data_IF_620071258539
#
_entry.id   IF_620071258539
#
_cell.length_a   1.000
_cell.length_b   1.000
_cell.length_c   1.000
_cell.angle_alpha   90.00
_cell.angle_beta   90.00
_cell.angle_gamma   90.00
#
_symmetry.space_group_name_H-M   'P 1'
#
loop_
_entity.id
_entity.type
_entity.pdbx_description
1 polymer ?
#
# COMPACT_ATOMS: atom_id res chain seq x y z
N UNK A 1 0.33 14.11 -26.72
CA UNK A 1 -0.18 13.52 -25.54
C UNK A 1 -0.28 14.46 -24.56
N UNK A 2 -1.80 14.51 -24.51
CA UNK A 2 -2.27 14.93 -22.89
C UNK A 2 -1.52 15.08 -22.03
N UNK A 3 -0.78 15.90 -20.99
CA UNK A 3 -0.11 15.69 -19.49
C UNK A 3 -1.20 15.67 -18.30
N UNK A 4 -1.56 15.27 -17.56
CA UNK A 4 -2.35 16.03 -16.77
C UNK A 4 -1.83 15.74 -15.50
N UNK A 5 -1.63 17.11 -14.71
CA UNK A 5 -1.20 17.56 -13.94
C UNK A 5 -1.86 17.92 -12.62
N UNK A 6 -2.83 17.71 -12.51
CA UNK A 6 -3.53 17.95 -11.11
C UNK A 6 -5.28 16.71 -11.12
N UNK A 7 -5.55 16.38 -9.97
CA UNK A 7 -6.85 15.98 -9.50
C UNK A 7 -7.77 16.81 -9.21
N UNK A 8 -8.93 16.60 -10.34
CA UNK A 8 -9.78 17.48 -10.32
C UNK A 8 -10.84 17.08 -9.57
N UNK A 9 -11.21 16.25 -8.52
CA UNK A 9 -11.77 15.80 -7.67
C UNK A 9 -11.64 14.14 -7.25
N UNK A 10 -12.66 13.26 -6.41
CA UNK A 10 -12.48 11.92 -5.93
C UNK A 10 -14.10 11.11 -6.35
N UNK A 11 -14.17 10.21 -6.69
CA UNK A 11 -15.24 10.12 -6.99
C UNK A 11 -16.39 9.02 -5.55
N UNK A 12 -15.28 9.23 -4.57
CA UNK A 12 -16.23 9.26 -2.80
C UNK A 12 -17.21 10.09 -2.62
N UNK A 13 -16.66 11.97 -3.31
CA UNK A 13 -16.83 12.57 -2.68
C UNK A 13 -18.28 13.14 -2.71
N UNK A 14 -19.46 13.45 -2.10
CA UNK A 14 -20.62 13.84 -2.60
C UNK A 14 -21.05 14.44 -4.11
N UNK A 15 -20.29 14.95 -4.49
CA UNK A 15 -20.48 15.92 -5.67
C UNK A 15 -19.92 15.11 -7.15
N UNK A 16 -19.25 14.31 -6.62
CA UNK A 16 -18.96 13.34 -7.64
C UNK A 16 -19.75 12.08 -7.83
N UNK A 17 -20.20 11.52 -6.81
CA UNK A 17 -21.11 10.24 -6.45
C UNK A 17 -22.35 10.62 -7.54
N UNK A 18 -22.80 12.03 -7.33
CA UNK A 18 -24.27 12.46 -8.02
C UNK A 18 -23.81 12.45 -10.04
N UNK A 19 -22.46 13.19 -10.26
CA UNK A 19 -22.02 13.23 -11.71
C UNK A 19 -21.82 12.09 -12.22
N UNK A 20 -21.22 10.82 -11.20
CA UNK A 20 -20.57 9.70 -11.65
C UNK A 20 -22.04 9.18 -12.30
N UNK A 21 -23.18 8.93 -11.73
CA UNK A 21 -24.46 8.36 -11.90
C UNK A 21 -25.25 8.30 -13.47
N UNK A 22 -24.63 9.13 -14.38
CA UNK A 22 -25.19 9.40 -15.24
C UNK A 22 -23.78 9.34 -16.68
N UNK A 23 -22.93 9.19 -15.60
CA UNK A 23 -21.35 9.29 -16.76
C UNK A 23 -20.60 7.35 -16.83
N UNK A 24 -20.21 7.52 -17.89
CA UNK A 24 -19.26 6.41 -18.36
C UNK A 24 -18.26 6.63 -17.71
N UNK A 25 -17.38 5.50 -16.54
CA UNK A 25 -16.70 5.90 -15.82
C UNK A 25 -15.17 4.96 -16.89
N UNK A 26 -14.08 5.67 -17.33
CA UNK A 26 -13.03 4.61 -17.55
C UNK A 26 -11.93 4.77 -16.32
N UNK A 27 -11.40 3.95 -16.25
CA UNK A 27 -10.54 3.61 -14.81
C UNK A 27 -9.03 3.55 -15.42
N UNK A 28 -8.55 4.00 -14.93
CA UNK A 28 -6.76 4.26 -15.00
C UNK A 28 -6.53 2.66 -13.42
N UNK A 29 -5.54 1.42 -14.31
CA UNK A 29 -5.63 0.74 -13.29
C UNK A 29 -4.52 0.80 -12.46
N UNK A 30 -3.99 1.25 -11.53
CA UNK A 30 -2.84 1.10 -10.90
C UNK A 30 -2.13 0.52 -9.84
N UNK A 31 -0.93 -0.42 -10.05
CA UNK A 31 -0.86 -0.96 -8.85
C UNK A 31 -0.12 -0.04 -7.97
N UNK A 32 0.01 -0.40 -6.71
CA UNK A 32 -0.09 0.34 -5.44
C UNK A 32 1.98 0.79 -5.43
N UNK A 33 2.51 1.01 -6.43
CA UNK A 33 3.52 1.05 -6.34
C UNK A 33 3.95 2.19 -7.46
N UNK A 34 2.85 2.54 -8.90
CA UNK A 34 2.72 3.50 -9.51
C UNK A 34 2.04 4.21 -9.22
N UNK A 35 1.43 4.47 -7.77
CA UNK A 35 0.14 4.87 -7.43
C UNK A 35 0.49 6.38 -6.77
N UNK A 36 1.96 5.53 -5.91
CA UNK A 36 2.72 6.69 -5.20
C UNK A 36 4.09 7.62 -6.24
N UNK A 37 4.17 6.71 -7.64
CA UNK A 37 4.96 7.87 -8.32
C UNK A 37 4.19 8.96 -8.99
N UNK A 38 4.51 10.39 -8.89
CA UNK A 38 3.96 11.72 -9.21
C UNK A 38 4.34 11.64 -11.22
N UNK A 39 5.11 11.25 -11.31
CA UNK A 39 5.27 10.65 -13.11
C UNK A 39 5.20 9.30 -13.82
N UNK A 40 4.16 9.03 -14.28
CA UNK A 40 4.22 7.81 -15.06
C UNK A 40 3.12 8.10 -16.22
N UNK A 41 3.53 7.28 -17.40
CA UNK A 41 2.49 6.75 -18.25
C UNK A 41 1.69 5.63 -18.19
N UNK A 42 0.63 5.17 -18.24
CA UNK A 42 -0.19 3.94 -18.34
C UNK A 42 -1.49 3.64 -19.62
N UNK A 43 -2.13 2.83 -19.75
CA UNK A 43 -3.34 2.54 -20.18
C UNK A 43 -4.30 2.62 -19.42
N UNK A 44 -5.64 3.21 -20.13
CA UNK A 44 -6.33 2.38 -19.39
C UNK A 44 -7.04 1.22 -19.47
N UNK A 45 -8.10 1.15 -19.04
CA UNK A 45 -9.35 -0.01 -19.37
C UNK A 45 -10.03 0.11 -20.77
N UNK A 46 -10.02 1.17 -21.29
CA UNK A 46 -10.40 1.64 -22.30
C UNK A 46 -8.71 1.18 -23.71
N UNK A 47 -8.02 1.16 -22.91
CA UNK A 47 -6.52 1.08 -24.04
C UNK A 47 -6.15 2.65 -24.56
N UNK A 48 -7.00 3.65 -23.64
CA UNK A 48 -5.85 5.02 -24.22
C UNK A 48 -4.96 5.19 -22.75
N UNK A 49 -4.32 6.31 -23.72
CA UNK A 49 -2.70 6.32 -23.06
C UNK A 49 -2.82 7.69 -22.10
N UNK A 50 -2.50 7.59 -21.49
CA UNK A 50 -2.67 8.76 -20.17
C UNK A 50 -1.10 9.35 -19.67
N UNK A 51 -0.96 10.34 -19.42
CA UNK A 51 0.67 10.72 -19.17
C UNK A 51 0.21 11.62 -17.89
N UNK A 52 0.54 11.55 -16.72
CA UNK A 52 0.15 12.05 -15.56
C UNK A 52 1.61 12.67 -15.47
N UNK A 53 1.56 13.85 -14.35
CA UNK A 53 2.81 14.64 -14.17
C UNK A 53 2.34 15.88 -12.88
N UNK A 54 2.22 14.99 -11.45
CA UNK A 54 1.67 15.12 -10.47
C UNK A 54 2.36 16.83 -9.80
N UNK A 55 2.16 17.61 -9.56
CA UNK A 55 2.49 18.51 -8.45
C UNK A 55 3.09 18.18 -7.58
N UNK A 56 4.32 18.78 -7.00
CA UNK A 56 4.58 18.15 -4.97
C UNK A 56 3.56 18.17 -4.42
N UNK A 57 3.99 17.32 -3.39
CA UNK A 57 2.69 17.06 -2.54
C UNK A 57 1.91 16.47 -3.10
N UNK A 58 1.63 16.45 -3.87
CA UNK A 58 0.35 15.56 -4.30
C UNK A 58 0.46 14.32 -4.54
N UNK A 59 0.02 13.49 -3.66
CA UNK A 59 -0.38 11.72 -3.82
C UNK A 59 -1.79 11.43 -4.63
N UNK A 60 -1.62 10.69 -5.36
CA UNK A 60 -2.82 9.57 -6.15
C UNK A 60 -3.86 8.88 -4.61
N UNK A 61 -4.76 9.15 -4.98
CA UNK A 61 -5.62 8.30 -4.22
C UNK A 61 -6.63 7.43 -4.74
N UNK A 62 -7.04 6.25 -4.13
CA UNK A 62 -8.18 5.22 -5.29
C UNK A 62 -9.36 6.79 -5.56
N UNK A 63 -10.08 6.05 -6.53
CA UNK A 63 -11.07 6.98 -6.85
C UNK A 63 -10.80 8.37 -7.29
N UNK A 64 -9.37 8.99 -7.45
CA UNK A 64 -9.37 10.06 -7.50
C UNK A 64 -9.53 10.92 -9.26
N UNK A 65 -10.45 11.69 -9.56
CA UNK A 65 -10.40 12.22 -11.00
C UNK A 65 -9.13 12.86 -11.55
N UNK A 66 -8.80 12.44 -12.71
CA UNK A 66 -7.83 13.30 -13.79
C UNK A 66 -8.90 14.14 -14.96
N UNK A 67 -9.32 13.58 -15.20
CA UNK A 67 -10.34 13.88 -16.41
C UNK A 67 -12.25 14.18 -16.39
N UNK A 68 -12.77 14.90 -16.86
CA UNK A 68 -14.34 15.46 -16.58
C UNK A 68 -14.35 15.70 -17.94
N UNK A 69 -15.12 15.20 -18.72
CA UNK A 69 -15.57 15.22 -20.12
C UNK A 69 -17.08 15.59 -20.33
N UNK A 70 -17.67 16.68 -19.64
CA UNK A 70 -19.52 16.88 -19.70
C UNK A 70 -20.38 16.58 -20.65
N UNK A 71 -19.78 17.00 -22.21
CA UNK A 71 -20.43 17.07 -23.03
C UNK A 71 -20.45 15.30 -24.02
N UNK A 72 -19.43 14.52 -23.37
CA UNK A 72 -19.53 12.97 -23.58
C UNK A 72 -20.20 12.21 -22.70
N UNK A 73 -20.70 13.27 -21.15
CA UNK A 73 -21.15 12.12 -19.98
C UNK A 73 -19.40 11.20 -19.30
N UNK A 74 -18.25 11.55 -19.38
CA UNK A 74 -17.24 10.48 -19.19
C UNK A 74 -16.83 11.37 -18.07
N UNK A 75 -16.37 10.36 -17.53
CA UNK A 75 -15.20 10.41 -16.56
C UNK A 75 -13.91 9.65 -16.49
N UNK A 76 -12.48 10.26 -16.12
CA UNK A 76 -11.34 9.19 -16.08
C UNK A 76 -11.03 9.23 -14.63
N UNK A 77 -11.27 8.10 -13.93
CA UNK A 77 -10.84 7.93 -12.73
C UNK A 77 -9.96 6.87 -12.66
N UNK A 78 -8.89 7.06 -11.25
CA UNK A 78 -7.92 5.86 -10.93
C UNK A 78 -8.32 5.12 -10.21
N UNK A 79 -7.90 3.70 -10.59
CA UNK A 79 -8.52 2.90 -9.54
C UNK A 79 -7.44 2.16 -9.61
N UNK A 80 -6.90 2.16 -7.89
CA UNK A 80 -5.13 1.30 -7.31
C UNK A 80 -5.62 -0.16 -6.53
N UNK A 81 -5.09 -0.86 -7.17
CA UNK A 81 -5.27 -2.31 -6.96
C UNK A 81 -4.08 -2.56 -5.97
N UNK A 82 -4.59 -2.62 -4.38
CA UNK A 82 -3.42 -2.99 -3.38
C UNK A 82 -2.66 -4.46 -3.38
N UNK A 83 -2.08 -4.65 -2.96
CA UNK A 83 -1.67 -5.91 -3.16
C UNK A 83 -2.66 -6.63 -1.93
N UNK A 84 -2.91 -8.10 -1.27
CA UNK A 84 -2.99 -8.71 -0.28
C UNK A 84 -2.08 -8.33 0.58
N UNK A 85 -2.27 -8.87 1.85
CA UNK A 85 -1.22 -8.37 2.92
C UNK A 85 -0.89 -9.81 4.01
N UNK A 86 0.06 -10.30 4.07
CA UNK A 86 0.05 -11.03 4.88
C UNK A 86 0.10 -10.44 6.07
N UNK A 87 -0.92 -11.29 7.24
CA UNK A 87 -1.19 -11.17 8.47
C UNK A 87 -0.76 -12.07 9.81
N UNK A 88 0.25 -11.72 10.27
CA UNK A 88 0.91 -12.92 11.38
C UNK A 88 0.36 -12.25 12.91
N UNK A 89 -0.89 -13.08 13.33
CA UNK A 89 -1.25 -12.78 14.85
C UNK A 89 -0.13 -13.55 15.77
N UNK A 90 0.16 -12.44 16.72
CA UNK A 90 1.16 -13.30 18.04
C UNK A 90 0.31 -13.41 19.26
N UNK A 91 -0.83 -12.73 19.02
CA UNK A 91 -1.88 -12.79 20.67
C UNK A 91 -1.73 -13.61 21.28
N UNK A 92 -1.41 -15.04 20.57
CA UNK A 92 -1.83 -16.50 21.28
C UNK A 92 -0.55 -16.43 22.48
N UNK A 93 0.55 -15.66 22.10
CA UNK A 93 2.00 -15.60 23.13
C UNK A 93 1.77 -14.86 24.24
N UNK A 94 0.98 -13.93 24.50
CA UNK A 94 0.48 -12.77 25.75
C UNK A 94 0.44 -14.46 26.90
N UNK A 95 0.28 -15.28 26.88
CA UNK A 95 0.40 -16.30 27.88
C UNK A 95 1.42 -17.28 27.96
N UNK A 96 2.42 -16.81 26.70
CA UNK A 96 3.48 -18.00 27.38
C UNK A 96 4.64 -17.07 27.80
N UNK A 97 5.45 -17.93 28.29
CA UNK A 97 6.97 -17.27 29.27
C UNK A 97 7.51 -16.56 28.52
N UNK A 98 8.27 -15.38 29.09
CA UNK A 98 8.83 -14.26 28.43
C UNK A 98 10.00 -15.16 27.64
N UNK A 99 10.46 -15.83 28.00
CA UNK A 99 11.95 -16.23 26.67
C UNK A 99 10.95 -16.78 25.54
N UNK A 100 10.02 -17.78 25.84
CA UNK A 100 9.16 -18.07 24.36
C UNK A 100 8.64 -17.21 23.78
N UNK A 101 7.98 -16.18 24.33
CA UNK A 101 7.51 -14.87 23.88
C UNK A 101 8.89 -14.19 22.89
N UNK A 102 10.35 -13.44 23.56
CA UNK A 102 10.97 -13.32 22.83
C UNK A 102 11.80 -14.85 21.83
N UNK A 103 11.99 -16.00 21.95
CA UNK A 103 12.63 -16.51 21.09
C UNK A 103 11.67 -16.50 19.64
N UNK A 104 10.44 -16.84 19.82
CA UNK A 104 9.16 -16.88 18.66
C UNK A 104 9.14 -15.41 17.85
N UNK A 105 9.33 -14.25 19.14
CA UNK A 105 8.92 -13.12 17.89
C UNK A 105 10.45 -12.91 17.34
N UNK A 106 11.45 -13.37 17.44
CA UNK A 106 12.77 -13.03 17.13
C UNK A 106 12.82 -14.13 16.05
N UNK A 107 12.43 -15.07 15.78
CA UNK A 107 12.34 -16.20 14.68
C UNK A 107 11.64 -15.65 13.67
N UNK A 108 10.46 -14.99 14.24
CA UNK A 108 9.54 -14.62 12.66
C UNK A 108 9.86 -13.32 12.33
N UNK A 109 10.90 -12.54 13.28
CA UNK A 109 11.60 -11.16 12.32
C UNK A 109 13.00 -11.58 11.76
N UNK A 110 13.26 -12.70 11.70
CA UNK A 110 14.45 -12.91 11.49
C UNK A 110 13.54 -13.87 10.06
N UNK A 111 12.58 -14.63 9.71
CA UNK A 111 12.55 -15.00 9.05
C UNK A 111 11.69 -14.10 7.91
N UNK A 112 10.91 -13.35 8.06
CA UNK A 112 10.67 -12.17 7.22
C UNK A 112 11.47 -11.50 6.74
N UNK A 113 12.68 -11.19 7.53
CA UNK A 113 14.32 -9.87 7.72
C UNK A 113 14.61 -10.88 6.44
N UNK A 114 15.46 -12.05 6.85
CA UNK A 114 15.81 -13.15 5.63
C UNK A 114 15.50 -12.62 3.88
N UNK A 115 14.08 -12.39 3.89
CA UNK A 115 13.42 -12.39 2.65
C UNK A 115 13.39 -11.13 2.29
N UNK A 116 13.97 -10.26 3.26
CA UNK A 116 13.99 -8.55 2.71
C UNK A 116 12.46 -8.03 2.49
N UNK A 117 11.43 -8.49 2.94
CA UNK A 117 9.94 -8.11 3.23
C UNK A 117 9.85 -6.85 4.33
N UNK A 118 9.14 -6.00 3.55
CA UNK A 118 8.81 -5.06 4.56
C UNK A 118 7.84 -5.03 5.35
N UNK A 119 7.69 -4.89 6.56
CA UNK A 119 6.77 -5.39 7.44
C UNK A 119 6.57 -3.79 8.47
N UNK A 120 5.18 -4.33 9.29
CA UNK A 120 5.19 -3.01 10.34
C UNK A 120 4.06 -4.45 11.29
N UNK A 121 4.28 -3.73 12.50
CA UNK A 121 4.66 -4.39 13.63
C UNK A 121 3.58 -3.49 14.53
N UNK A 122 2.41 -4.19 14.53
CA UNK A 122 1.12 -3.18 15.46
C UNK A 122 0.49 -4.18 16.53
N UNK A 123 0.50 -3.69 17.61
CA UNK A 123 0.29 -4.21 18.83
C UNK A 123 0.59 -6.05 18.94
N UNK A 124 0.05 -6.67 18.64
CA UNK A 124 0.23 -8.08 18.68
C UNK A 124 0.39 -8.68 17.35
N UNK A 125 0.31 -7.97 15.94
CA UNK A 125 0.30 -8.51 14.41
C UNK A 125 1.53 -7.56 14.23
N UNK A 126 1.65 -8.36 13.04
CA UNK A 126 2.82 -8.32 11.76
C UNK A 126 2.32 -8.20 10.69
N UNK A 127 2.24 -7.28 9.74
CA UNK A 127 1.42 -6.94 8.39
C UNK A 127 2.80 -7.26 7.42
N UNK A 128 2.39 -7.91 6.51
CA UNK A 128 3.60 -7.75 5.45
C UNK A 128 3.00 -8.11 3.64
N UNK A 129 3.35 -7.06 3.30
CA UNK A 129 2.47 -7.07 1.91
C UNK A 129 3.26 -7.93 0.81
N UNK A 130 1.75 -8.49 -0.02
CA UNK A 130 2.36 -9.72 -1.10
C UNK A 130 3.22 -9.10 -1.92
N UNK A 131 5.03 -9.27 -1.37
CA UNK A 131 6.09 -8.92 -2.84
C UNK A 131 6.18 -9.53 -3.34
N UNK A 132 5.66 -10.70 -3.28
CA UNK A 132 5.84 -12.47 -4.13
C UNK A 132 4.77 -13.30 -4.23
N UNK A 133 4.88 -14.27 -5.01
CA UNK A 133 3.56 -15.23 -4.80
C UNK A 133 3.56 -15.35 -3.89
N UNK A 134 1.66 -15.67 -3.33
CA UNK A 134 1.12 -16.13 -2.02
C UNK A 134 1.89 -17.51 -1.59
N UNK A 135 1.93 -18.32 -2.67
CA UNK A 135 2.33 -19.88 -2.25
C UNK A 135 3.71 -19.63 -1.85
N UNK A 136 4.35 -18.67 -2.07
CA UNK A 136 6.03 -18.59 -1.93
C UNK A 136 5.99 -18.23 -0.06
N UNK A 137 5.47 -17.23 0.02
CA UNK A 137 5.14 -16.56 1.24
C UNK A 137 4.84 -17.74 2.43
N UNK A 138 3.71 -18.09 2.19
CA UNK A 138 3.06 -19.41 2.75
C UNK A 138 4.16 -20.78 3.04
N UNK A 139 4.85 -20.94 2.00
CA UNK A 139 6.08 -21.73 1.86
C UNK A 139 6.78 -21.49 2.94
N UNK A 140 7.41 -20.58 2.97
CA UNK A 140 8.11 -19.36 4.46
C UNK A 140 7.48 -19.84 5.31
N UNK A 141 6.30 -19.28 5.77
CA UNK A 141 5.86 -19.56 6.92
C UNK A 141 5.46 -20.81 7.52
N UNK A 142 5.39 -22.09 6.41
CA UNK A 142 5.06 -23.20 6.80
C UNK A 142 6.66 -23.73 7.58
N UNK A 143 8.08 -23.63 6.13
CA UNK A 143 9.09 -23.74 6.54
C UNK A 143 9.49 -23.74 7.93
N UNK A 144 9.78 -22.42 8.56
CA UNK A 144 9.42 -21.96 9.98
C UNK A 144 9.23 -22.46 10.81
N UNK A 145 7.73 -22.84 10.65
CA UNK A 145 6.81 -23.94 11.93
C UNK A 145 6.67 -22.90 12.74
N UNK A 146 6.55 -21.86 13.19
CA UNK A 146 6.65 -20.98 14.20
C UNK A 146 5.22 -21.27 15.13
N UNK A 147 5.38 -22.05 15.97
CA UNK A 147 3.87 -22.16 17.20
C UNK A 147 3.67 -21.07 17.57
N UNK A 148 2.58 -21.58 17.99
CA UNK A 148 1.61 -19.91 18.70
C UNK A 148 1.46 -19.16 17.89
N UNK A 149 1.80 -19.15 16.48
CA UNK A 149 1.61 -17.87 15.41
C UNK A 149 0.74 -18.73 14.72
N UNK A 150 -0.52 -17.57 14.57
CA UNK A 150 -1.03 -17.77 13.46
C UNK A 150 -1.06 -16.50 12.28
N UNK A 151 -1.32 -17.38 10.77
CA UNK A 151 -1.66 -16.15 9.62
C UNK A 151 -2.42 -16.09 8.93
N UNK A 152 -2.89 -14.58 8.05
CA UNK A 152 -3.92 -15.19 6.95
C UNK A 152 -3.50 -14.08 5.85
N UNK A 153 -3.87 -13.96 4.99
CA UNK A 153 -3.79 -13.39 3.94
C UNK A 153 -5.12 -12.25 3.70
N UNK A 154 -5.14 -10.91 3.92
CA UNK A 154 -6.06 -10.37 3.81
C UNK A 154 -5.45 -9.37 2.81
N UNK A 155 -7.35 -9.02 1.97
CA UNK A 155 -7.24 -7.58 0.77
C UNK A 155 -6.26 -6.46 1.59
N UNK A 156 -5.09 -5.43 0.84
CA UNK A 156 -4.54 -4.84 1.48
C UNK A 156 -6.14 -3.24 1.79
N UNK A 157 -6.83 -3.31 0.69
CA UNK A 157 -8.05 -2.57 1.70
C UNK A 157 -8.54 -2.62 2.97
N UNK A 158 -8.68 -3.85 3.52
CA UNK A 158 -8.96 -4.17 4.72
C UNK A 158 -8.49 -3.75 6.01
N UNK A 159 -6.22 -4.19 5.44
CA UNK A 159 -5.41 -3.63 6.03
C UNK A 159 -5.07 -2.35 6.84
N UNK A 160 -5.83 -1.78 5.48
CA UNK A 160 -5.65 0.03 5.72
C UNK A 160 -6.14 0.62 6.84
N UNK A 161 -7.12 0.65 6.97
CA UNK A 161 -8.12 1.16 8.58
C UNK A 161 -7.38 0.77 9.82
N UNK A 162 -6.59 0.10 9.59
CA UNK A 162 -5.68 -0.17 11.10
C UNK A 162 -4.66 0.46 11.13
N UNK A 163 -4.20 1.34 9.91
CA UNK A 163 -2.59 1.35 9.98
C UNK A 163 -2.54 2.95 10.10
N UNK A 164 -1.45 3.26 10.32
CA UNK A 164 -1.04 4.93 10.35
C UNK A 164 -0.45 5.35 9.41
N UNK A 165 -0.49 6.20 8.63
CA UNK A 165 -0.14 7.07 7.20
C UNK A 165 1.10 6.69 6.93
N UNK A 166 2.29 6.76 7.55
CA UNK A 166 3.82 6.22 7.63
C UNK A 166 4.08 4.45 7.50
N UNK A 167 3.06 3.70 8.48
CA UNK A 167 2.70 2.41 8.17
C UNK A 167 2.13 2.34 6.80
N UNK A 168 1.24 2.77 6.09
CA UNK A 168 0.68 2.14 4.59
C UNK A 168 1.94 2.70 3.69
N UNK A 169 2.89 3.63 4.00
CA UNK A 169 3.95 3.95 2.90
C UNK A 169 4.67 2.78 2.94
N UNK A 170 4.87 2.80 4.20
CA UNK A 170 5.62 1.53 4.77
C UNK A 170 5.65 0.12 3.74
N UNK A 171 4.32 -0.31 4.18
CA UNK A 171 3.71 -1.86 3.26
C UNK A 171 3.41 -1.61 1.65
N UNK A 172 3.03 -0.54 1.46
CA UNK A 172 2.36 -0.12 -0.15
C UNK A 172 3.39 0.64 -0.89
N UNK A 173 4.38 1.51 -0.08
CA UNK A 173 5.10 2.34 -0.82
C UNK A 173 6.45 2.02 -1.29
N UNK A 174 6.54 1.21 -1.97
CA UNK A 174 7.92 0.65 -2.56
C UNK A 174 9.45 1.54 -2.61
N UNK A 175 9.82 0.65 -1.93
CA UNK A 175 11.21 1.48 -2.17
C UNK A 175 11.83 1.70 -3.51
N UNK A 176 11.00 2.77 -3.80
CA UNK A 176 11.28 4.11 -5.12
C UNK A 176 13.47 4.27 -5.09
N UNK A 177 13.75 4.55 -5.86
CA UNK A 177 15.58 4.90 -5.76
C UNK A 177 15.15 6.50 -5.20
N UNK A 178 14.32 6.93 -5.03
CA UNK A 178 14.24 8.57 -4.07
C UNK A 178 13.72 8.38 -2.25
N UNK A 179 13.79 7.62 -1.74
CA UNK A 179 13.23 6.93 -0.35
C UNK A 179 14.41 7.41 0.40
N UNK A 180 15.64 7.63 0.07
CA UNK A 180 17.15 8.04 0.45
C UNK A 180 16.47 9.49 1.12
N UNK A 181 15.85 9.75 1.94
CA UNK A 181 15.81 10.64 2.74
C UNK A 181 16.42 10.23 4.30
N UNK A 182 17.67 10.98 4.23
CA UNK A 182 18.91 10.48 5.68
C UNK A 182 18.02 11.31 6.30
N UNK A 183 17.60 10.68 7.55
CA UNK A 183 17.43 11.12 8.90
C UNK A 183 18.93 11.47 9.74
N UNK A 184 19.27 12.61 9.69
CA UNK A 184 20.52 13.02 9.81
C UNK A 184 19.76 13.41 11.61
N UNK A 185 20.27 12.46 12.32
CA UNK A 185 19.98 12.60 13.59
C UNK A 185 21.51 13.86 14.17
N UNK A 186 21.05 14.83 14.63
CA UNK A 186 21.66 16.10 14.95
C UNK A 186 21.84 15.44 16.82
N UNK A 187 22.97 15.15 16.62
CA UNK A 187 23.69 15.02 18.16
C UNK A 187 23.91 16.22 18.91
N UNK A 188 22.99 16.86 19.41
CA UNK A 188 23.09 18.04 20.27
C UNK A 188 24.18 17.61 21.68
N UNK A 189 25.51 17.98 21.15
CA UNK A 189 25.99 17.94 22.18
C UNK A 189 25.72 19.61 23.30
N UNK A 190 25.44 18.79 24.34
CA UNK A 190 25.34 19.96 25.39
C UNK A 190 26.54 20.04 26.41
N UNK A 191 27.31 21.11 26.02
CA UNK A 191 28.54 21.65 27.11
C UNK A 191 28.00 21.62 28.84
#
# INVERSE_FOLDING_TARGET
>A
MKIYTEIIGNLQTPEWVKKSQNAEIEYIDLDQWTAQKRRFVVSSDHANEYAVALKRHSQMLDGDIIEYLPEQHKIVAIRIRLNDVLVADLSALAREKPETIIHISVELGHAIGNQHWPAVVKGTKVYVPLTVDKKVMDSVMRTHHIENVTYSFQPGSEVIPYLAPHEIRRLFGGTGPDSDVHHHYEHAHAH
#
